data_IF_648312696010
#
_entry.id   IF_648312696010
#
_cell.length_a   1.000
_cell.length_b   1.000
_cell.length_c   1.000
_cell.angle_alpha   90.00
_cell.angle_beta   90.00
_cell.angle_gamma   90.00
#
_symmetry.space_group_name_H-M   'P 1'
#
loop_
_entity.id
_entity.type
_entity.pdbx_description
1 polymer ?
#
# COMPACT_ATOMS: atom_id res chain seq x y z
N UNK A 1 -27.72 7.27 2.24
CA UNK A 1 -26.96 6.86 1.13
C UNK A 1 -25.64 6.82 1.66
N UNK A 2 -24.62 5.82 1.43
CA UNK A 2 -23.68 5.75 1.60
C UNK A 2 -22.67 6.26 0.12
N UNK A 3 -22.15 7.52 0.50
CA UNK A 3 -21.08 8.40 0.14
C UNK A 3 -19.92 7.11 -0.52
N UNK A 4 -19.78 7.06 -2.44
CA UNK A 4 -18.98 6.19 -3.16
C UNK A 4 -17.72 6.40 -2.36
N UNK A 5 -16.97 5.27 -1.72
CA UNK A 5 -15.32 5.61 -1.69
C UNK A 5 -15.03 6.17 -2.27
N UNK A 6 -13.82 7.14 -2.17
CA UNK A 6 -12.94 8.40 -2.39
C UNK A 6 -11.96 7.64 -3.42
N UNK A 7 -11.88 7.84 -4.44
CA UNK A 7 -10.45 6.95 -4.85
C UNK A 7 -9.25 6.80 -4.46
N UNK A 8 -8.92 5.59 -4.27
CA UNK A 8 -7.45 5.29 -3.87
C UNK A 8 -6.83 5.08 -4.85
N UNK A 9 -5.95 6.54 -5.01
CA UNK A 9 -4.84 6.50 -6.35
C UNK A 9 -3.69 6.71 -5.93
N UNK A 10 -2.64 6.49 -6.82
CA UNK A 10 -1.26 6.03 -6.12
C UNK A 10 -0.49 6.68 -7.12
N UNK A 11 -0.43 7.62 -7.97
CA UNK A 11 0.19 8.20 -8.96
C UNK A 11 1.46 9.01 -8.69
N UNK A 12 1.73 8.69 -7.59
CA UNK A 12 3.28 9.51 -6.85
C UNK A 12 3.93 8.89 -5.80
N UNK A 13 4.80 8.92 -5.53
CA UNK A 13 5.69 8.16 -4.74
C UNK A 13 5.32 7.71 -3.86
N UNK A 14 5.67 6.57 -3.13
CA UNK A 14 4.37 5.73 -2.21
C UNK A 14 5.32 4.51 -1.35
N UNK A 15 5.10 4.02 0.16
CA UNK A 15 5.67 2.82 0.55
C UNK A 15 5.11 1.93 0.25
N UNK A 16 5.67 0.41 0.43
CA UNK A 16 4.68 -0.29 0.70
C UNK A 16 5.04 -1.74 1.16
N UNK A 17 4.05 -2.57 2.00
CA UNK A 17 4.77 -3.70 2.67
C UNK A 17 3.87 -5.32 1.58
N UNK A 18 4.60 -6.03 1.95
CA UNK A 18 4.20 -7.25 1.55
C UNK A 18 4.39 -8.35 3.01
N UNK A 19 3.30 -8.49 3.53
CA UNK A 19 3.22 -9.10 4.88
C UNK A 19 2.57 -10.68 4.69
N UNK A 20 3.04 -11.70 5.43
CA UNK A 20 1.87 -12.63 6.22
C UNK A 20 1.05 -12.02 7.15
N UNK A 21 0.20 -12.70 7.42
CA UNK A 21 -0.76 -12.41 8.41
C UNK A 21 -0.81 -13.34 9.13
N UNK A 22 -0.12 -14.40 8.99
CA UNK A 22 0.11 -15.78 10.19
C UNK A 22 1.16 -16.76 9.36
N UNK A 23 2.56 -16.06 9.68
CA UNK A 23 2.17 -15.45 11.69
C UNK A 23 2.73 -14.17 10.89
N UNK A 24 2.09 -13.18 11.81
CA UNK A 24 2.35 -11.78 11.34
C UNK A 24 3.91 -11.07 11.24
N UNK A 25 4.18 -11.17 9.58
CA UNK A 25 5.34 -10.93 9.59
C UNK A 25 5.49 -10.19 8.34
N UNK A 26 6.30 -9.28 8.56
CA UNK A 26 6.93 -8.56 7.25
C UNK A 26 7.68 -8.71 5.73
N UNK A 27 7.42 -9.71 5.13
CA UNK A 27 8.08 -10.04 4.16
C UNK A 27 9.09 -9.18 3.37
N UNK A 28 8.39 -8.43 3.14
CA UNK A 28 9.14 -7.52 1.96
C UNK A 28 8.55 -5.87 2.29
N UNK A 29 9.32 -4.80 2.49
CA UNK A 29 9.19 -3.42 2.48
C UNK A 29 10.30 -2.86 1.84
N UNK A 30 9.35 -1.78 1.06
CA UNK A 30 10.16 -0.38 0.39
C UNK A 30 9.32 0.50 -0.18
N UNK A 31 9.59 1.63 -0.97
CA UNK A 31 9.67 2.67 -1.70
C UNK A 31 9.43 2.65 -3.04
N UNK A 32 8.54 3.19 -3.81
CA UNK A 32 8.71 3.69 -5.06
C UNK A 32 8.73 4.86 -5.26
N UNK A 33 9.84 5.39 -6.12
CA UNK A 33 10.33 7.00 -5.83
C UNK A 33 10.74 7.22 -7.65
N UNK A 34 10.57 8.32 -8.03
CA UNK A 34 10.98 8.15 -9.66
C UNK A 34 11.98 8.35 -10.01
N UNK A 35 12.29 7.68 -11.37
CA UNK A 35 13.73 7.66 -11.86
C UNK A 35 14.26 8.95 -12.42
#
# INVERSE_FOLDING_TARGET
KSQPPFPFVVDHPFMFFIRSHDPDVILFAGSVRDC
#
